data_IF_809346109313
#
_entry.id   IF_809346109313
#
_cell.length_a   1.000
_cell.length_b   1.000
_cell.length_c   1.000
_cell.angle_alpha   90.00
_cell.angle_beta   90.00
_cell.angle_gamma   90.00
#
_symmetry.space_group_name_H-M   'P 1'
#
loop_
_entity.id
_entity.type
_entity.pdbx_description
1 polymer ?
#
# COMPACT_ATOMS: atom_id res chain seq x y z
N UNK A 1 56.11 -25.56 -10.14
CA UNK A 1 55.65 -24.63 -10.58
C UNK A 1 54.44 -23.96 -10.65
N UNK A 2 53.64 -23.70 -9.20
CA UNK A 2 52.94 -23.04 -8.87
C UNK A 2 53.22 -21.51 -8.26
N UNK A 3 54.37 -21.44 -8.10
CA UNK A 3 54.97 -20.21 -7.25
C UNK A 3 55.13 -19.04 -8.83
N UNK A 4 55.14 -19.08 -9.63
CA UNK A 4 55.43 -18.46 -10.72
C UNK A 4 53.77 -17.84 -11.23
N UNK A 5 52.87 -18.80 -11.41
CA UNK A 5 51.54 -18.20 -11.48
C UNK A 5 51.11 -17.12 -10.24
N UNK A 6 51.43 -17.00 -9.10
CA UNK A 6 51.13 -16.47 -8.50
C UNK A 6 51.58 -15.01 -7.93
N UNK A 7 53.16 -15.01 -8.11
CA UNK A 7 53.80 -13.76 -8.29
C UNK A 7 53.63 -12.53 -9.23
N UNK A 8 52.69 -13.46 -10.55
CA UNK A 8 52.49 -12.66 -11.40
C UNK A 8 50.97 -12.15 -10.82
N UNK A 9 50.14 -12.57 -10.38
CA UNK A 9 48.83 -12.52 -10.01
C UNK A 9 48.58 -11.40 -8.82
N UNK A 10 49.96 -12.13 -7.87
CA UNK A 10 49.95 -10.88 -6.81
C UNK A 10 50.98 -9.69 -7.18
N UNK A 11 51.57 -9.80 -8.09
CA UNK A 11 52.41 -8.60 -8.71
C UNK A 11 51.51 -7.10 -9.43
N UNK A 12 50.63 -8.07 -10.23
CA UNK A 12 49.73 -6.73 -11.06
C UNK A 12 48.74 -6.01 -9.97
N UNK A 13 48.09 -6.93 -8.81
CA UNK A 13 47.57 -6.37 -7.55
C UNK A 13 48.04 -5.45 -7.14
N UNK A 14 48.88 -5.85 -6.53
CA UNK A 14 50.03 -4.70 -5.77
C UNK A 14 50.20 -3.43 -6.34
N UNK A 15 50.35 -3.51 -7.54
CA UNK A 15 50.53 -1.87 -8.62
C UNK A 15 49.20 -1.44 -8.79
N UNK A 16 47.78 -2.34 -8.73
CA UNK A 16 47.00 -1.73 -9.03
C UNK A 16 46.50 -0.95 -7.42
N UNK A 17 46.67 -1.51 -6.55
CA UNK A 17 46.46 -1.21 -4.81
C UNK A 17 47.33 0.37 -4.59
N UNK A 18 48.15 -0.03 -5.29
CA UNK A 18 49.68 1.36 -4.89
C UNK A 18 49.53 2.54 -6.16
N UNK A 19 48.44 2.20 -6.74
CA UNK A 19 48.02 3.19 -7.78
C UNK A 19 46.71 3.77 -7.29
N UNK A 20 45.40 2.96 -6.62
CA UNK A 20 44.47 3.30 -6.25
C UNK A 20 44.95 4.49 -4.94
N UNK A 21 46.07 3.50 -4.10
CA UNK A 21 46.03 3.89 -2.80
C UNK A 21 47.25 5.72 -3.23
N UNK A 22 47.50 5.33 -4.29
CA UNK A 22 48.53 6.77 -4.96
C UNK A 22 47.27 8.07 -4.73
N UNK A 23 46.51 7.46 -5.61
CA UNK A 23 45.16 8.63 -6.37
C UNK A 23 44.62 8.74 -4.67
N UNK A 24 44.37 7.94 -4.01
CA UNK A 24 43.36 8.27 -2.65
C UNK A 24 44.18 9.09 -1.73
N UNK A 25 45.70 8.94 -1.68
CA UNK A 25 46.19 9.85 -0.79
C UNK A 25 46.30 11.66 -1.36
N UNK A 26 46.46 11.77 -2.62
CA UNK A 26 46.33 12.73 -3.54
C UNK A 26 45.00 13.75 -3.27
N UNK A 27 43.93 12.38 -3.41
CA UNK A 27 42.23 13.02 -3.49
C UNK A 27 42.33 13.79 -1.88
N UNK A 28 42.55 13.12 -0.73
CA UNK A 28 42.59 13.22 0.93
C UNK A 28 43.15 14.92 1.15
N UNK A 29 44.30 14.58 0.46
CA UNK A 29 45.61 16.15 0.68
C UNK A 29 44.68 17.19 -0.16
N UNK A 30 43.83 16.75 -1.62
CA UNK A 30 43.05 18.14 -1.84
C UNK A 30 41.96 18.79 -1.33
N UNK A 31 41.35 17.75 -0.70
CA UNK A 31 39.87 17.36 0.21
C UNK A 31 40.50 18.08 1.38
N UNK A 32 41.45 18.05 2.34
CA UNK A 32 42.06 18.42 3.52
C UNK A 32 42.39 19.87 3.31
N UNK A 33 43.11 20.26 1.88
CA UNK A 33 43.59 21.93 1.71
C UNK A 33 41.97 22.35 1.30
N UNK A 34 41.18 21.74 0.58
CA UNK A 34 39.83 22.72 -0.01
C UNK A 34 38.39 22.54 0.94
N UNK A 35 38.65 22.53 2.02
CA UNK A 35 37.62 22.02 3.04
C UNK A 35 36.25 22.37 2.82
N UNK A 36 36.41 24.23 2.65
CA UNK A 36 35.14 24.59 2.75
C UNK A 36 34.49 24.17 0.94
N UNK A 37 35.77 24.36 -0.02
CA UNK A 37 34.73 23.60 -1.51
C UNK A 37 34.66 22.54 -1.29
N UNK A 38 35.01 21.71 -0.26
CA UNK A 38 34.12 20.23 -0.40
C UNK A 38 33.06 19.91 0.31
N UNK A 39 32.84 20.84 1.53
CA UNK A 39 31.93 21.21 1.78
C UNK A 39 30.40 21.91 1.21
N UNK A 40 31.10 22.80 0.43
CA UNK A 40 30.40 23.30 -0.77
C UNK A 40 29.43 22.70 -1.39
N UNK A 41 30.66 21.30 -2.48
CA UNK A 41 29.86 20.67 -3.17
C UNK A 41 29.54 19.80 -2.62
N UNK A 42 29.36 18.92 -1.52
CA UNK A 42 28.62 17.86 -0.97
C UNK A 42 27.06 18.72 -0.59
N UNK A 43 26.96 19.71 0.10
CA UNK A 43 25.80 20.77 -0.17
C UNK A 43 24.92 20.71 -1.45
N UNK A 44 25.64 20.83 -2.34
CA UNK A 44 25.67 21.18 -3.95
C UNK A 44 24.48 19.72 -3.95
N UNK A 45 25.48 18.91 -3.94
CA UNK A 45 25.24 17.14 -4.06
C UNK A 45 23.99 16.94 -3.45
N UNK A 46 24.14 17.30 -2.50
CA UNK A 46 22.83 16.63 -1.68
C UNK A 46 21.61 17.36 -2.08
N UNK A 47 21.26 18.96 -2.28
CA UNK A 47 20.49 19.53 -2.82
C UNK A 47 19.84 19.32 -4.09
N UNK A 48 20.79 18.78 -5.40
CA UNK A 48 20.74 18.48 -6.49
C UNK A 48 20.04 16.68 -6.86
N UNK A 49 20.46 16.24 -5.63
CA UNK A 49 19.80 14.55 -5.27
C UNK A 49 18.16 14.77 -4.88
N UNK A 50 18.09 15.58 -4.14
CA UNK A 50 16.88 15.86 -3.16
C UNK A 50 15.92 16.17 -4.08
N UNK A 51 16.46 17.31 -4.81
CA UNK A 51 15.43 17.90 -5.85
C UNK A 51 15.13 17.29 -6.90
N UNK A 52 15.89 16.62 -7.48
CA UNK A 52 16.00 15.51 -8.36
C UNK A 52 15.27 13.88 -8.00
N UNK A 53 15.32 13.90 -7.15
CA UNK A 53 14.82 12.16 -6.66
C UNK A 53 13.20 12.84 -6.00
N UNK A 54 13.24 13.79 -5.45
CA UNK A 54 12.02 13.94 -4.25
C UNK A 54 10.68 14.00 -5.30
N UNK A 55 10.36 14.90 -6.56
CA UNK A 55 9.52 14.48 -6.91
C UNK A 55 8.91 12.95 -7.89
N UNK A 56 9.90 12.26 -7.61
CA UNK A 56 10.42 10.98 -8.63
C UNK A 56 9.94 9.73 -7.18
N UNK A 57 9.68 10.41 -6.23
CA UNK A 57 9.26 9.32 -5.13
C UNK A 57 7.91 9.93 -4.73
N UNK A 58 6.83 8.59 -5.44
CA UNK A 58 5.78 8.80 -4.78
C UNK A 58 6.26 8.61 -3.62
N UNK A 59 4.92 9.67 -2.41
CA UNK A 59 4.99 9.77 -0.75
C UNK A 59 3.82 8.50 -0.93
N UNK A 60 4.03 7.56 -0.82
CA UNK A 60 3.33 5.97 -0.66
C UNK A 60 4.07 6.41 1.11
N UNK A 61 2.68 6.86 1.99
CA UNK A 61 3.07 6.97 3.28
C UNK A 61 2.66 5.87 4.05
N UNK A 62 1.59 4.76 3.50
CA UNK A 62 2.24 3.13 3.67
C UNK A 62 2.01 2.42 2.17
N UNK A 63 3.12 1.55 2.10
CA UNK A 63 2.60 0.83 1.08
C UNK A 63 1.83 -0.03 1.11
N UNK A 64 0.58 0.04 -0.23
CA UNK A 64 -0.14 -0.84 -0.02
C UNK A 64 -0.04 -2.52 -0.43
N UNK A 65 1.03 -2.84 0.52
CA UNK A 65 1.39 -4.66 0.43
C UNK A 65 -0.12 -5.03 0.48
N UNK A 66 -0.01 -5.71 -0.87
CA UNK A 66 -1.23 -6.41 -1.15
C UNK A 66 -1.02 -7.69 0.08
N UNK A 67 -2.02 -7.34 0.77
CA UNK A 67 -2.12 -8.42 2.24
C UNK A 67 -3.24 -9.46 1.64
N UNK A 68 -3.64 -9.18 1.02
CA UNK A 68 -4.88 -10.58 0.72
C UNK A 68 -5.80 -10.14 1.27
N UNK A 69 -5.90 -8.86 1.27
CA UNK A 69 -7.69 -8.49 2.24
C UNK A 69 -7.84 -7.17 1.76
N UNK A 70 -9.66 -7.26 1.47
CA UNK A 70 -10.27 -6.27 0.86
C UNK A 70 -11.65 -6.19 2.40
N UNK A 71 -11.83 -4.59 2.59
CA UNK A 71 -12.89 -4.24 3.41
C UNK A 71 -13.78 -3.28 2.67
N UNK A 72 -15.07 -3.78 2.79
CA UNK A 72 -16.54 -3.12 2.26
C UNK A 72 -16.79 -2.33 2.86
N UNK A 73 -17.30 -0.92 3.24
CA UNK A 73 -18.44 -0.56 3.96
C UNK A 73 -19.11 0.53 3.28
N UNK A 74 -20.59 -0.86 3.15
CA UNK A 74 -21.84 -0.10 2.30
C UNK A 74 -22.66 0.35 3.16
N UNK A 75 -23.59 1.32 2.96
CA UNK A 75 -24.53 2.43 3.44
C UNK A 75 -25.68 2.08 2.41
N UNK A 76 -27.08 2.14 3.39
CA UNK A 76 -28.29 1.86 2.58
C UNK A 76 -28.99 3.03 3.32
N UNK A 77 -29.95 3.85 2.40
CA UNK A 77 -30.56 4.83 3.03
C UNK A 77 -30.93 4.82 4.93
N UNK A 78 -31.07 5.43 5.58
CA UNK A 78 -31.32 6.18 6.54
C UNK A 78 -32.53 5.58 7.09
N UNK A 79 -32.68 4.37 8.02
CA UNK A 79 -34.31 4.11 8.22
C UNK A 79 -34.06 2.50 7.74
N UNK A 80 -33.61 1.93 6.85
CA UNK A 80 -33.38 0.61 6.43
C UNK A 80 -33.39 -0.54 7.56
N UNK A 81 -34.57 -1.30 7.33
CA UNK A 81 -34.99 -2.00 8.31
C UNK A 81 -33.84 -3.20 8.39
N UNK A 82 -32.88 -3.50 9.61
CA UNK A 82 -32.12 -4.76 10.14
C UNK A 82 -32.20 -6.06 9.01
N UNK A 83 -33.64 -6.69 8.39
CA UNK A 83 -34.18 -7.42 7.67
C UNK A 83 -33.81 -7.60 6.15
N UNK A 84 -33.67 -5.80 5.93
CA UNK A 84 -33.73 -5.63 4.62
C UNK A 84 -32.07 -5.74 4.23
N UNK A 85 -31.23 -4.77 5.41
CA UNK A 85 -30.34 -4.55 4.99
C UNK A 85 -29.31 -6.85 5.30
N UNK A 86 -29.93 -7.32 5.92
CA UNK A 86 -29.41 -8.64 6.18
C UNK A 86 -29.43 -9.36 4.72
N UNK A 87 -30.74 -8.91 3.78
CA UNK A 87 -31.12 -10.00 3.31
C UNK A 87 -30.34 -9.80 1.78
N UNK A 88 -30.14 -8.34 1.52
CA UNK A 88 -28.88 -7.46 0.60
C UNK A 88 -27.55 -8.36 0.62
N UNK A 89 -27.52 -8.29 2.21
CA UNK A 89 -25.84 -8.80 2.45
C UNK A 89 -25.65 -10.31 2.42
N UNK A 90 -26.76 -11.32 2.39
CA UNK A 90 -26.95 -12.70 2.13
C UNK A 90 -26.46 -12.40 0.51
N UNK A 91 -27.44 -11.75 -0.25
CA UNK A 91 -27.33 -11.59 -2.06
C UNK A 91 -26.18 -11.28 -1.89
N UNK A 92 -25.10 -10.78 -1.78
CA UNK A 92 -24.08 -9.88 -2.23
C UNK A 92 -22.94 -10.89 -1.82
N UNK A 93 -22.73 -11.73 -0.83
CA UNK A 93 -22.18 -12.66 0.04
C UNK A 93 -22.23 -13.89 -1.37
N UNK A 94 -23.60 -14.22 -1.32
CA UNK A 94 -23.37 -15.14 -2.81
C UNK A 94 -22.99 -14.95 -3.81
N UNK A 95 -22.96 -13.17 -4.42
CA UNK A 95 -22.25 -13.16 -5.91
C UNK A 95 -20.97 -12.89 -5.59
N UNK A 96 -20.54 -12.59 -4.80
CA UNK A 96 -18.91 -12.30 -4.17
C UNK A 96 -18.24 -13.76 -4.75
N UNK A 97 -18.72 -14.65 -3.48
CA UNK A 97 -18.49 -16.20 -3.79
C UNK A 97 -18.55 -16.68 -5.09
N UNK A 98 -19.60 -16.92 -5.91
CA UNK A 98 -19.91 -17.01 -7.16
C UNK A 98 -18.89 -16.68 -8.44
N UNK A 99 -18.75 -15.10 -8.22
CA UNK A 99 -17.96 -14.61 -9.06
C UNK A 99 -16.48 -14.41 -9.13
N UNK A 100 -16.02 -14.38 -7.76
CA UNK A 100 -14.75 -14.21 -7.17
C UNK A 100 -14.22 -15.52 -6.45
N UNK A 101 -13.43 -16.27 -7.19
CA UNK A 101 -13.07 -17.82 -6.72
C UNK A 101 -11.81 -18.00 -6.07
N UNK A 102 -11.04 -16.41 -6.36
CA UNK A 102 -9.86 -16.52 -5.43
C UNK A 102 -10.56 -16.06 -3.50
N UNK A 103 -11.62 -16.04 -2.91
CA UNK A 103 -12.04 -15.81 -2.17
C UNK A 103 -11.85 -17.15 -1.27
N UNK A 104 -10.93 -16.60 -0.13
CA UNK A 104 -10.65 -18.07 0.39
C UNK A 104 -11.76 -17.81 2.05
N UNK A 105 -11.92 -16.49 2.32
CA UNK A 105 -13.15 -16.23 3.50
C UNK A 105 -13.63 -14.65 2.95
N UNK A 106 -14.98 -15.28 3.50
CA UNK A 106 -15.75 -13.57 3.35
C UNK A 106 -16.55 -13.59 4.51
N UNK A 107 -15.89 -12.83 5.27
CA UNK A 107 -17.57 -12.24 6.84
C UNK A 107 -17.81 -10.45 6.31
N UNK A 108 -19.04 -10.78 6.88
CA UNK A 108 -19.76 -9.62 7.05
C UNK A 108 -20.38 -9.48 7.99
N UNK A 109 -20.73 -8.39 8.92
CA UNK A 109 -21.19 -7.78 9.90
C UNK A 109 -22.13 -6.63 9.06
N UNK A 110 -23.74 -6.54 9.67
CA UNK A 110 -24.23 -5.81 9.38
C UNK A 110 -25.41 -5.33 10.87
N UNK A 111 -25.78 -3.90 11.08
CA UNK A 111 -26.02 -3.68 12.20
C UNK A 111 -25.60 -2.68 13.13
N UNK A 112 -26.16 -2.48 14.64
CA UNK A 112 -25.29 -1.56 15.41
C UNK A 112 -24.04 -2.32 16.29
N UNK A 113 -23.21 -2.13 16.45
CA UNK A 113 -22.04 -2.56 17.41
C UNK A 113 -22.42 -2.64 18.53
N UNK A 114 -21.93 -3.36 19.58
CA UNK A 114 -22.11 -2.82 21.15
C UNK A 114 -21.94 -1.67 21.58
N UNK A 115 -22.17 -0.79 22.26
CA UNK A 115 -21.36 -0.21 22.80
C UNK A 115 -20.84 0.39 24.11
N UNK A 116 -20.27 -0.50 24.27
CA UNK A 116 -19.22 -1.12 25.13
C UNK A 116 -17.85 -1.05 24.40
N UNK A 117 -17.75 -1.13 23.62
CA UNK A 117 -16.46 -1.29 22.72
C UNK A 117 -16.28 -0.06 22.17
N UNK A 118 -14.87 1.06 22.62
CA UNK A 118 -14.74 2.16 22.04
C UNK A 118 -14.08 2.21 20.84
N UNK A 119 -13.47 1.20 19.91
CA UNK A 119 -13.90 1.17 18.70
C UNK A 119 -14.69 0.61 18.22
N UNK A 120 -15.83 0.74 18.60
CA UNK A 120 -17.21 0.35 17.85
C UNK A 120 -17.60 1.65 17.76
N UNK A 121 -17.70 2.81 18.60
CA UNK A 121 -18.35 3.96 18.19
C UNK A 121 -17.44 4.91 17.24
N UNK A 122 -16.11 4.11 17.16
CA UNK A 122 -15.46 4.96 15.61
C UNK A 122 -15.85 4.76 14.45
N UNK A 123 -16.52 3.11 13.95
CA UNK A 123 -17.00 3.13 12.86
C UNK A 123 -18.58 3.53 12.59
N UNK A 124 -19.27 3.82 11.44
CA UNK A 124 -20.84 4.02 11.11
C UNK A 124 -21.06 2.98 11.27
N UNK A 125 -22.08 2.80 12.24
CA UNK A 125 -22.71 2.06 13.37
C UNK A 125 -23.88 1.95 13.03
N UNK A 126 -24.96 1.39 12.24
CA UNK A 126 -26.12 1.34 11.74
C UNK A 126 -26.82 0.46 11.56
N UNK A 127 -28.07 0.05 11.37
CA UNK A 127 -28.70 -0.69 11.07
C UNK A 127 -28.83 -0.47 9.30
N UNK A 128 -28.68 0.41 9.10
CA UNK A 128 -28.54 0.06 7.38
C UNK A 128 -26.94 0.27 6.83
N UNK A 129 -25.98 -0.14 7.25
CA UNK A 129 -24.51 0.08 7.14
C UNK A 129 -24.15 -1.89 7.12
N UNK A 130 -23.55 -2.08 5.91
CA UNK A 130 -22.95 -3.43 6.25
C UNK A 130 -21.88 -3.33 5.79
N UNK A 131 -20.97 -4.00 6.40
CA UNK A 131 -18.98 -4.18 6.62
C UNK A 131 -19.18 -5.72 6.29
N UNK A 132 -17.85 -5.92 4.88
CA UNK A 132 -17.62 -7.12 4.52
C UNK A 132 -15.94 -7.12 4.81
N UNK A 133 -15.45 -7.80 5.41
CA UNK A 133 -13.88 -8.79 5.14
C UNK A 133 -13.68 -9.94 4.58
N UNK A 134 -13.16 -9.61 3.23
CA UNK A 134 -12.46 -10.49 2.45
C UNK A 134 -11.45 -10.81 2.05
N UNK A 135 -11.11 -12.08 2.48
CA UNK A 135 -9.22 -12.71 2.29
C UNK A 135 -10.03 -13.31 0.76
N UNK A 136 -8.63 -13.06 0.39
CA UNK A 136 -8.21 -13.71 -1.09
C UNK A 136 -7.00 -14.39 -0.85
N UNK A 137 -6.81 -14.51 0.07
CA UNK A 137 -4.98 -15.73 0.23
C UNK A 137 -3.94 -14.90 -0.05
N UNK A 138 -2.81 -15.39 -0.32
CA UNK A 138 -1.43 -14.85 -0.89
C UNK A 138 -1.34 -14.50 -1.89
N UNK A 139 -0.24 -13.33 -2.33
CA UNK A 139 -0.04 -13.45 -3.84
C UNK A 139 0.06 -14.12 -4.38
N UNK A 140 0.95 -14.93 -4.34
CA UNK A 140 1.37 -16.60 -5.03
C UNK A 140 0.49 -17.39 -4.91
N UNK A 141 -0.76 -17.59 -4.36
CA UNK A 141 -1.52 -18.42 -4.55
C UNK A 141 -2.80 -17.95 -5.93
N UNK A 142 -2.78 -16.65 -6.49
CA UNK A 142 -3.97 -16.27 -6.93
C UNK A 142 -3.73 -15.28 -8.16
N UNK A 143 -4.48 -15.77 -9.25
CA UNK A 143 -3.87 -15.00 -10.55
C UNK A 143 -4.07 -13.81 -11.25
N UNK A 144 -4.92 -13.22 -9.92
CA UNK A 144 -5.56 -11.87 -9.72
C UNK A 144 -5.09 -11.01 -9.03
N UNK A 145 -4.29 -9.29 -8.94
CA UNK A 145 -3.90 -8.74 -8.15
C UNK A 145 -4.88 -8.52 -7.12
N UNK A 146 -4.79 -7.60 -6.01
CA UNK A 146 -5.69 -7.09 -4.69
C UNK A 146 -6.73 -6.22 -5.71
N UNK A 147 -6.02 -5.23 -6.08
CA UNK A 147 -6.64 -4.25 -6.91
C UNK A 147 -7.53 -4.68 -8.10
N UNK A 148 -7.13 -5.67 -9.25
CA UNK A 148 -8.01 -6.19 -10.39
C UNK A 148 -9.36 -6.87 -9.44
N UNK A 149 -9.06 -7.67 -8.42
CA UNK A 149 -10.28 -8.26 -7.77
C UNK A 149 -11.03 -6.89 -7.05
N UNK A 150 -10.47 -5.84 -6.36
CA UNK A 150 -11.25 -5.09 -5.88
C UNK A 150 -12.30 -4.00 -6.94
N UNK A 151 -11.66 -4.09 -8.09
CA UNK A 151 -12.32 -3.11 -9.22
C UNK A 151 -13.37 -4.48 -9.63
N UNK A 152 -13.35 -5.59 -9.79
CA UNK A 152 -14.58 -6.60 -9.87
C UNK A 152 -15.45 -6.37 -9.07
N UNK A 153 -15.33 -6.16 -7.75
CA UNK A 153 -16.07 -5.78 -6.33
C UNK A 153 -17.15 -4.39 -7.09
N UNK A 154 -16.15 -3.17 -7.06
CA UNK A 154 -16.92 -2.00 -7.51
C UNK A 154 -17.81 -1.89 -8.98
N UNK A 155 -17.52 -3.24 -9.48
CA UNK A 155 -18.27 -3.16 -10.90
C UNK A 155 -19.74 -4.07 -10.45
N UNK A 156 -19.52 -5.03 -9.56
CA UNK A 156 -20.64 -5.62 -8.31
C UNK A 156 -21.27 -4.50 -8.44
N UNK A 157 -20.99 -3.74 -7.13
CA UNK A 157 -21.81 -2.66 -6.99
C UNK A 157 -22.24 -2.05 -7.35
N UNK A 158 -21.63 -1.19 -8.46
CA UNK A 158 -22.03 -0.67 -9.21
C UNK A 158 -23.37 -0.63 -9.88
N UNK A 159 -23.90 -2.02 -9.85
CA UNK A 159 -25.01 -2.75 -10.48
C UNK A 159 -26.46 -2.74 -8.79
N UNK A 160 -26.15 -1.92 -7.94
CA UNK A 160 -26.91 -1.54 -6.51
C UNK A 160 -26.82 -0.50 -6.43
N UNK A 161 -27.80 0.56 -6.77
CA UNK A 161 -27.90 1.63 -7.13
C UNK A 161 -28.94 2.01 -5.61
N UNK A 162 -29.08 0.95 -4.62
CA UNK A 162 -29.77 1.14 -3.20
C UNK A 162 -28.70 1.59 -2.32
N UNK A 163 -27.10 1.22 -2.66
CA UNK A 163 -26.20 2.20 -1.48
C UNK A 163 -25.73 3.65 -1.79
N UNK A 164 -26.32 4.19 -0.92
CA UNK A 164 -25.99 5.71 -0.83
C UNK A 164 -24.73 5.78 -0.24
N UNK A 165 -23.72 5.04 0.28
CA UNK A 165 -22.44 5.28 -0.12
C UNK A 165 -21.82 3.75 0.05
N UNK A 166 -20.34 3.62 -1.35
CA UNK A 166 -20.06 2.27 -1.18
C UNK A 166 -17.79 3.05 -0.95
N UNK A 167 -17.60 2.36 -0.01
CA UNK A 167 -16.73 2.49 0.33
C UNK A 167 -15.92 1.38 0.03
N UNK A 168 -15.07 0.52 -0.47
CA UNK A 168 -13.96 -0.52 -0.70
C UNK A 168 -12.59 0.05 -0.63
N UNK A 169 -11.76 -0.64 0.59
CA UNK A 169 -10.50 -0.58 0.84
C UNK A 169 -9.44 -1.30 1.16
N UNK A 170 -8.35 -1.53 -0.24
CA UNK A 170 -7.38 -2.70 -0.13
C UNK A 170 -6.35 -2.25 0.38
N UNK A 171 -6.02 -3.85 1.56
CA UNK A 171 -5.14 -3.76 2.64
C UNK A 171 -5.81 -3.91 3.93
N UNK A 172 -5.15 -4.59 5.19
CA UNK A 172 -5.64 -4.65 5.97
C UNK A 172 -5.93 -3.15 6.72
N UNK A 173 -6.92 -2.87 7.36
CA UNK A 173 -7.92 -1.86 7.76
C UNK A 173 -6.87 -1.31 9.60
N UNK A 174 -5.78 -1.06 9.26
CA UNK A 174 -4.96 -0.66 10.44
C UNK A 174 -5.21 0.81 9.85
N UNK A 175 -5.13 1.70 11.02
CA UNK A 175 -5.80 2.79 11.77
C UNK A 175 -5.22 4.26 10.21
N UNK A 176 -4.95 3.72 9.31
CA UNK A 176 -4.09 4.56 8.37
C UNK A 176 -4.45 4.09 6.70
N UNK A 177 -5.61 3.84 6.75
CA UNK A 177 -5.29 3.74 5.05
C UNK A 177 -5.92 4.74 4.80
N UNK A 178 -4.93 5.07 3.72
CA UNK A 178 -4.91 6.19 3.01
C UNK A 178 -6.39 6.31 2.30
N UNK A 179 -7.13 7.22 2.35
CA UNK A 179 -8.45 7.42 2.49
C UNK A 179 -8.19 8.07 0.77
N UNK A 180 -8.38 6.89 -0.27
CA UNK A 180 -9.05 7.48 -1.63
C UNK A 180 -9.62 8.64 -0.89
N UNK A 181 -9.51 9.88 -1.73
CA UNK A 181 -10.42 10.87 -2.09
C UNK A 181 -11.84 10.51 -1.81
N UNK A 182 -12.62 10.89 -0.52
CA UNK A 182 -14.07 10.87 -0.38
C UNK A 182 -14.76 11.94 -1.43
N UNK A 183 -15.27 11.90 -2.25
CA UNK A 183 -15.69 13.30 -3.02
C UNK A 183 -17.44 12.83 -2.52
N UNK A 184 -17.91 13.61 -1.42
CA UNK A 184 -19.17 13.41 -1.12
C UNK A 184 -19.85 14.28 -2.07
N UNK A 185 -20.81 14.51 -2.82
CA UNK A 185 -21.53 15.37 -3.64
C UNK A 185 -23.21 15.57 -3.21
N UNK A 186 -23.28 16.62 -2.15
CA UNK A 186 -24.21 17.14 -1.63
C UNK A 186 -25.31 18.06 -2.64
N UNK A 187 -26.16 17.25 -3.17
CA UNK A 187 -27.55 17.76 -3.88
C UNK A 187 -28.42 18.88 -2.84
N UNK A 188 -28.56 20.23 -3.71
CA UNK A 188 -29.80 20.85 -2.72
C UNK A 188 -30.74 20.08 -3.64
N UNK A 189 -32.03 19.83 -2.69
CA UNK A 189 -33.15 19.83 -2.91
C UNK A 189 -34.21 21.17 -3.43
#
# INVERSE_FOLDING_TARGET
KKSKLNALIFGNFSRFIEWVSRGYSHLIKWCVGHRTVVTMLSVVVFVLTVGLLAPKIKTEFFATSDQGRITLQLELPAGTGQNITREIGYELYRKFTEQIPEIESCAFSFGQADTDNAFASMQNNGTHVLSYNINIGSMEERERSQSQIAEVIRVILADYPEFKKVKVTEGGGGMGGASTVDIEIYGYD
#
